data_IF_189478554600
#
_entry.id   IF_189478554600
#
_cell.length_a   1.000
_cell.length_b   1.000
_cell.length_c   1.000
_cell.angle_alpha   90.00
_cell.angle_beta   90.00
_cell.angle_gamma   90.00
#
_symmetry.space_group_name_H-M   'P 1'
#
loop_
_entity.id
_entity.type
_entity.pdbx_description
1 polymer ?
#
# COMPACT_ATOMS: atom_id res chain seq x y z
N UNK A 1 7.77 -11.58 -8.97
CA UNK A 1 8.98 -10.70 -7.59
C UNK A 1 7.45 -10.10 -7.54
N UNK A 2 7.56 -9.75 -6.13
CA UNK A 2 6.67 -9.24 -5.21
C UNK A 2 7.31 -7.78 -5.01
N UNK A 3 6.72 -6.51 -5.01
CA UNK A 3 6.81 -5.39 -4.47
C UNK A 3 6.10 -4.68 -3.22
N UNK A 4 6.66 -4.15 -2.64
CA UNK A 4 5.58 -3.49 -1.30
C UNK A 4 5.39 -1.85 -1.34
N UNK A 5 4.80 -1.21 -1.23
CA UNK A 5 4.51 0.32 -1.64
C UNK A 5 5.31 0.75 -0.23
N UNK A 6 4.92 0.36 0.90
CA UNK A 6 5.49 0.88 2.33
C UNK A 6 7.14 0.73 2.41
N UNK A 7 7.97 -0.24 1.65
CA UNK A 7 9.58 -0.25 1.33
C UNK A 7 9.67 1.07 0.22
N UNK A 8 8.79 1.36 -0.56
CA UNK A 8 9.36 2.21 -1.54
C UNK A 8 10.11 3.85 -1.00
N UNK A 9 11.10 3.39 -1.44
CA UNK A 9 12.30 5.02 -1.39
C UNK A 9 11.89 5.87 -1.71
N UNK A 10 11.31 7.03 -1.07
CA UNK A 10 10.21 8.46 -1.51
C UNK A 10 10.73 8.97 -0.82
N UNK A 11 11.95 9.57 -0.05
CA UNK A 11 12.51 10.30 0.71
C UNK A 11 13.74 11.40 0.02
N UNK A 12 13.42 12.66 -0.19
CA UNK A 12 15.10 13.02 -1.05
C UNK A 12 16.49 12.72 0.14
N UNK A 13 17.23 13.27 -0.77
CA UNK A 13 18.82 13.08 -0.62
C UNK A 13 18.98 13.45 0.87
N UNK A 14 19.74 12.56 1.95
CA UNK A 14 20.54 13.43 3.06
C UNK A 14 21.16 13.93 3.29
N UNK A 15 21.46 15.08 3.83
CA UNK A 15 22.32 16.27 4.16
C UNK A 15 23.32 15.62 5.35
N UNK A 16 24.03 15.42 5.31
CA UNK A 16 24.69 14.69 6.28
C UNK A 16 25.57 16.04 7.39
N UNK A 17 25.23 17.37 6.47
CA UNK A 17 26.05 18.73 7.52
C UNK A 17 24.38 19.00 8.19
N UNK A 18 23.50 18.79 7.62
CA UNK A 18 21.90 19.43 8.23
C UNK A 18 21.09 17.80 8.65
N UNK A 19 21.88 17.49 9.77
CA UNK A 19 21.13 16.21 10.03
C UNK A 19 19.82 16.16 10.11
N UNK A 20 19.59 16.68 11.68
CA UNK A 20 18.00 16.89 12.02
C UNK A 20 16.88 17.42 10.93
N UNK A 21 17.27 18.09 9.96
CA UNK A 21 16.71 18.75 8.98
C UNK A 21 16.18 17.81 7.90
N UNK A 22 17.47 16.74 7.84
CA UNK A 22 17.04 15.58 6.50
C UNK A 22 16.54 14.76 6.85
N UNK A 23 16.68 14.45 8.53
CA UNK A 23 15.66 13.36 9.15
C UNK A 23 14.06 13.94 8.84
N UNK A 24 13.51 15.18 9.38
CA UNK A 24 12.61 15.36 9.79
C UNK A 24 12.06 15.91 7.97
N UNK A 25 12.31 16.32 6.98
CA UNK A 25 12.48 16.58 5.81
C UNK A 25 12.20 14.75 5.09
N UNK A 26 12.84 14.06 5.47
CA UNK A 26 12.40 11.80 5.11
C UNK A 26 10.68 12.04 5.86
N UNK A 27 10.99 12.14 7.08
CA UNK A 27 9.38 11.98 7.90
C UNK A 27 8.70 12.12 7.29
N UNK A 28 8.55 13.71 7.14
CA UNK A 28 7.31 14.52 6.33
C UNK A 28 6.97 14.21 4.87
N UNK A 29 8.21 13.71 4.29
CA UNK A 29 8.11 13.00 2.60
C UNK A 29 7.21 11.73 2.60
N UNK A 30 6.87 11.17 3.94
CA UNK A 30 6.10 9.82 3.64
C UNK A 30 4.68 9.69 2.97
N UNK A 31 4.60 9.36 1.74
CA UNK A 31 3.23 9.52 0.80
C UNK A 31 1.94 9.17 1.77
N UNK A 32 2.11 8.78 2.98
CA UNK A 32 1.03 8.15 3.94
C UNK A 32 0.57 9.53 4.75
N UNK A 33 1.54 10.68 4.91
CA UNK A 33 1.68 11.90 5.65
C UNK A 33 0.22 12.67 4.47
N UNK A 34 -0.89 13.21 4.49
CA UNK A 34 -1.59 13.76 3.61
C UNK A 34 -2.48 13.28 3.33
N UNK A 35 -3.00 13.38 1.87
CA UNK A 35 -4.34 13.11 1.16
C UNK A 35 -3.69 11.77 0.79
N UNK A 36 -5.01 11.28 0.41
CA UNK A 36 -4.58 9.67 -0.43
C UNK A 36 -4.29 10.01 -1.68
N UNK A 37 -4.43 10.67 -2.56
CA UNK A 37 -3.78 11.00 -3.77
C UNK A 37 -1.89 10.84 -3.59
N UNK A 38 -1.63 11.18 -2.52
CA UNK A 38 -0.14 11.13 -2.13
C UNK A 38 0.10 9.08 -2.62
N UNK A 39 -0.63 8.70 -1.95
CA UNK A 39 -0.38 7.32 -1.95
C UNK A 39 -0.51 6.72 -3.38
N UNK A 40 -1.60 7.06 -4.01
CA UNK A 40 -1.99 6.56 -5.50
C UNK A 40 -0.80 6.53 -6.10
N UNK A 41 -0.48 7.91 -5.86
CA UNK A 41 0.74 8.63 -7.49
C UNK A 41 1.64 7.66 -7.02
N UNK A 42 2.03 7.47 -5.32
CA UNK A 42 2.83 6.20 -5.15
C UNK A 42 3.13 4.70 -6.28
N UNK A 43 1.39 4.32 -5.43
CA UNK A 43 1.10 2.83 -6.05
C UNK A 43 0.98 3.24 -7.89
N UNK A 44 0.55 4.00 -8.30
CA UNK A 44 0.63 4.12 -9.47
C UNK A 44 2.16 4.44 -10.43
N UNK A 45 2.44 4.68 -9.94
CA UNK A 45 4.11 5.10 -10.21
C UNK A 45 5.10 3.11 -10.25
N UNK A 46 4.88 3.25 -8.82
CA UNK A 46 6.02 1.63 -8.58
C UNK A 46 4.84 0.54 -9.47
N UNK A 47 3.64 0.39 -10.05
CA UNK A 47 3.11 -0.23 -10.47
C UNK A 47 3.70 -0.24 -12.00
N UNK A 48 3.53 0.86 -12.85
CA UNK A 48 4.24 1.29 -14.00
C UNK A 48 5.69 0.99 -13.97
N UNK A 49 6.51 1.38 -12.91
CA UNK A 49 7.70 0.84 -13.58
C UNK A 49 8.45 -0.24 -13.21
N UNK A 50 7.56 -0.93 -12.08
CA UNK A 50 7.72 -2.47 -12.00
C UNK A 50 6.93 -3.56 -13.12
N UNK A 51 5.86 -2.90 -13.62
CA UNK A 51 5.07 -3.94 -15.07
C UNK A 51 4.42 -4.48 -14.16
N UNK A 52 3.52 -4.20 -13.13
CA UNK A 52 2.81 -5.04 -12.12
C UNK A 52 1.41 -5.70 -12.61
N UNK A 53 1.65 -6.98 -12.57
CA UNK A 53 0.14 -7.73 -13.21
C UNK A 53 -1.03 -8.08 -12.26
N UNK A 54 -0.79 -7.62 -11.00
CA UNK A 54 -1.85 -8.21 -9.77
C UNK A 54 -0.86 -7.09 -8.95
N UNK A 55 -2.39 -6.93 -7.86
CA UNK A 55 -2.20 -6.13 -6.46
C UNK A 55 -2.80 -7.02 -5.61
N UNK A 56 -1.96 -6.80 -5.10
CA UNK A 56 -3.25 -7.68 -3.40
C UNK A 56 -2.53 -6.16 -1.91
N UNK A 57 -4.11 -6.02 -1.53
CA UNK A 57 -4.30 -4.68 -0.91
C UNK A 57 -4.76 -5.61 0.46
N UNK A 58 -3.54 -5.58 1.30
CA UNK A 58 -4.10 -6.13 3.10
C UNK A 58 -4.49 -5.00 3.85
N UNK A 59 -6.13 -5.28 4.19
CA UNK A 59 -6.78 -4.42 4.99
C UNK A 59 -6.82 -4.74 6.80
N UNK A 60 -5.92 -4.21 7.19
CA UNK A 60 -5.85 -5.11 8.59
C UNK A 60 -7.49 -4.02 9.47
N UNK A 61 -7.32 -5.24 10.12
CA UNK A 61 -8.88 -4.71 10.99
C UNK A 61 -8.20 -3.72 12.01
N UNK A 62 -9.72 -2.39 11.94
CA UNK A 62 -9.65 -1.31 12.63
C UNK A 62 -8.64 -0.25 11.76
N UNK A 63 -8.07 -0.51 10.74
CA UNK A 63 -6.67 0.59 10.80
C UNK A 63 -8.07 1.74 9.26
N UNK A 64 -8.16 2.65 9.93
CA UNK A 64 -9.21 3.40 9.33
C UNK A 64 -8.75 4.29 8.10
N UNK A 65 -6.86 4.26 8.21
CA UNK A 65 -6.38 4.77 6.77
C UNK A 65 -6.26 4.02 5.55
N UNK A 66 -6.57 2.96 5.77
CA UNK A 66 -6.13 1.84 4.81
C UNK A 66 -7.55 1.05 4.56
N UNK A 67 -8.16 0.90 5.42
CA UNK A 67 -9.85 0.63 5.01
C UNK A 67 -10.76 1.41 3.74
N UNK A 68 -10.91 2.64 4.59
CA UNK A 68 -11.20 4.10 3.80
C UNK A 68 -10.63 3.83 2.55
N UNK A 69 -9.23 4.01 2.46
CA UNK A 69 -8.51 4.32 1.17
C UNK A 69 -9.09 2.50 0.18
N UNK A 70 -9.38 2.00 0.57
CA UNK A 70 -9.33 0.53 -0.21
C UNK A 70 -9.85 0.22 -1.19
N UNK A 71 -10.96 1.18 -1.66
CA UNK A 71 -12.12 1.09 -2.82
C UNK A 71 -11.19 2.43 -3.63
N UNK A 72 -10.47 3.19 -3.38
CA UNK A 72 -9.98 4.62 -4.11
C UNK A 72 -8.60 3.88 -4.83
N UNK A 73 -7.88 3.07 -4.19
CA UNK A 73 -6.70 2.41 -4.10
C UNK A 73 -7.22 1.58 -5.51
N UNK A 74 -8.12 0.47 -5.56
CA UNK A 74 -8.60 -0.82 -5.94
C UNK A 74 -8.96 0.11 -7.75
N UNK A 75 -9.97 1.59 -7.37
CA UNK A 75 -10.54 1.78 -8.51
C UNK A 75 -9.79 2.74 -9.33
N UNK A 76 -8.62 3.00 -8.68
CA UNK A 76 -7.00 3.27 -9.26
C UNK A 76 -6.32 2.53 -9.72
N UNK A 77 -6.13 1.59 -9.45
CA UNK A 77 -5.15 0.23 -10.05
C UNK A 77 -6.15 -0.49 -11.18
N UNK A 78 -7.46 -0.32 -11.05
CA UNK A 78 -8.49 -1.06 -12.15
C UNK A 78 -8.14 -0.20 -13.61
N UNK A 79 -8.06 1.18 -13.69
CA UNK A 79 -7.64 2.38 -14.86
C UNK A 79 -6.41 2.36 -14.99
N UNK A 80 -5.42 1.06 -14.66
CA UNK A 80 -4.24 0.54 -15.50
C UNK A 80 -4.52 -0.88 -15.90
N UNK A 81 -5.81 -1.13 -15.81
CA UNK A 81 -5.96 -2.56 -16.06
C UNK A 81 -5.14 -4.11 -15.15
N UNK A 82 -4.85 -3.55 -13.78
CA UNK A 82 -4.29 -4.20 -12.86
C UNK A 82 -5.71 -4.85 -11.88
N UNK A 83 -5.33 -6.34 -11.77
CA UNK A 83 -6.78 -6.61 -11.27
C UNK A 83 -6.02 -6.94 -9.54
N UNK A 84 -6.94 -5.97 -8.88
CA UNK A 84 -6.63 -5.73 -7.41
C UNK A 84 -7.43 -6.49 -5.99
N UNK A 85 -7.07 -7.53 -5.87
CA UNK A 85 -7.32 -8.25 -4.71
C UNK A 85 -7.54 -7.75 -3.03
N UNK A 86 -8.34 -7.08 -2.45
CA UNK A 86 -8.64 -6.66 -1.07
C UNK A 86 -9.09 -7.73 0.00
N UNK A 87 -7.84 -8.14 0.98
CA UNK A 87 -8.17 -9.31 1.72
C UNK A 87 -7.95 -8.61 3.19
N UNK A 88 -9.17 -8.88 4.16
CA UNK A 88 -9.50 -8.52 5.43
C UNK A 88 -8.89 -9.30 6.22
N UNK A 89 -7.90 -8.97 7.22
CA UNK A 89 -7.52 -9.62 8.23
C UNK A 89 -7.05 -9.25 9.31
N UNK A 90 -6.64 -9.40 10.56
CA UNK A 90 -6.03 -9.09 11.74
C UNK A 90 -4.84 -9.70 12.33
N UNK A 91 -3.80 -9.23 12.11
CA UNK A 91 -2.13 -10.07 12.41
C UNK A 91 -2.34 -10.02 13.94
N UNK A 92 -2.93 -9.77 14.80
CA UNK A 92 -2.75 -9.98 15.94
C UNK A 92 -4.27 -10.78 16.94
N UNK A 93 -5.05 -10.43 16.42
CA UNK A 93 -6.53 -11.33 16.66
C UNK A 93 -7.07 -12.48 16.01
N UNK A 94 -6.72 -13.71 16.05
CA UNK A 94 -7.10 -14.32 15.16
C UNK A 94 -8.17 -14.63 14.46
N UNK A 95 -9.37 -14.27 15.52
CA UNK A 95 -10.78 -14.52 15.35
C UNK A 95 -11.00 -13.94 14.24
N UNK A 96 -10.53 -12.44 14.14
CA UNK A 96 -10.75 -11.57 12.96
C UNK A 96 -9.95 -11.83 11.48
N UNK A 97 -9.54 -13.44 11.88
CA UNK A 97 -8.37 -13.61 10.36
C UNK A 97 -9.07 -14.90 9.88
N UNK A 98 -10.17 -14.97 9.59
CA UNK A 98 -10.36 -16.72 8.48
C UNK A 98 -9.82 -17.10 7.65
N UNK A 99 -8.22 -17.88 7.63
CA UNK A 99 -7.68 -18.65 7.29
C UNK A 99 -7.89 -19.08 6.38
N UNK A 100 -9.70 -20.11 6.12
CA UNK A 100 -9.88 -20.88 4.99
C UNK A 100 -10.82 -19.85 4.15
N UNK A 101 -11.48 -18.59 4.25
CA UNK A 101 -11.69 -17.83 3.45
C UNK A 101 -10.69 -17.06 2.39
N UNK A 102 -9.77 -16.80 3.39
CA UNK A 102 -8.20 -16.10 2.82
C UNK A 102 -7.70 -16.58 1.71
N UNK A 103 -7.45 -18.30 1.82
CA UNK A 103 -7.50 -19.03 0.79
C UNK A 103 -7.75 -19.50 -0.58
N UNK A 104 -9.30 -19.33 0.11
CA UNK A 104 -10.40 -19.77 -1.29
C UNK A 104 -10.09 -18.09 -2.13
N UNK A 105 -10.07 -17.08 -1.74
CA UNK A 105 -9.82 -15.89 -2.29
C UNK A 105 -8.74 -15.45 -3.23
N UNK A 106 -7.66 -16.14 -2.44
CA UNK A 106 -6.44 -16.00 -3.39
C UNK A 106 -6.24 -16.77 -4.23
N UNK A 107 -6.87 -18.38 -4.42
CA UNK A 107 -6.91 -18.98 -5.48
C UNK A 107 -7.66 -18.52 -6.48
N UNK A 108 -8.78 -17.87 -6.34
CA UNK A 108 -9.95 -17.41 -7.05
C UNK A 108 -9.50 -16.50 -7.76
N UNK A 109 -8.53 -15.38 -7.03
CA UNK A 109 -8.51 -14.13 -7.51
C UNK A 109 -9.85 -13.10 -7.38
N UNK A 110 -10.81 -13.25 -6.32
CA UNK A 110 -11.74 -12.35 -6.23
C UNK A 110 -11.44 -11.61 -4.38
#
# INVERSE_FOLDING_TARGET
MVFEEINYIHWPELDCKRPFESLAKKMLSHFLAGSIDNRIDVILKAARDYKVDGAILFSHWGCRQSNGGARIIKDSLNKLNIPTLVLDGDCVDQNNSSQGQLKTRLQKGE
#
